data_IF_574639126138
#
_entry.id   IF_574639126138
#
_cell.length_a   1.000
_cell.length_b   1.000
_cell.length_c   1.000
_cell.angle_alpha   90.00
_cell.angle_beta   90.00
_cell.angle_gamma   90.00
#
_symmetry.space_group_name_H-M   'P 1'
#
loop_
_entity.id
_entity.type
_entity.pdbx_description
1 polymer ?
#
# COMPACT_ATOMS: atom_id res chain seq x y z
N UNK A 1 -8.65 -21.10 27.27
CA UNK A 1 -7.33 -21.02 26.48
C UNK A 1 -6.64 -19.56 27.56
N UNK A 2 -5.49 -19.77 27.50
CA UNK A 2 -4.94 -18.44 28.64
C UNK A 2 -4.38 -17.38 27.69
N UNK A 3 -4.56 -16.66 28.22
CA UNK A 3 -4.62 -14.86 27.87
C UNK A 3 -3.31 -14.96 27.75
N UNK A 4 -2.49 -14.40 26.52
CA UNK A 4 -1.07 -14.30 26.35
C UNK A 4 -1.04 -12.89 27.04
N UNK A 5 -0.54 -12.77 28.38
CA UNK A 5 0.08 -11.45 28.93
C UNK A 5 1.25 -10.74 27.94
N UNK A 6 1.21 -10.20 26.55
CA UNK A 6 2.39 -9.48 26.34
C UNK A 6 2.51 -8.15 26.85
N UNK A 7 3.70 -7.71 27.04
CA UNK A 7 3.98 -6.65 27.62
C UNK A 7 4.69 -4.99 27.53
N UNK A 8 5.27 -5.75 26.26
CA UNK A 8 6.10 -4.59 25.09
C UNK A 8 6.21 -5.24 23.75
N UNK A 9 6.95 -4.39 22.68
CA UNK A 9 6.84 -4.64 21.36
C UNK A 9 7.70 -5.69 21.10
N UNK A 10 8.77 -5.98 22.06
CA UNK A 10 10.10 -7.06 22.15
C UNK A 10 8.98 -8.52 22.35
N UNK A 11 8.03 -8.43 23.33
CA UNK A 11 7.30 -9.58 23.74
C UNK A 11 6.13 -10.35 22.83
N UNK A 12 6.18 -8.94 21.81
CA UNK A 12 4.63 -8.97 20.60
C UNK A 12 5.67 -9.62 19.67
N UNK A 13 6.85 -9.09 19.03
CA UNK A 13 7.46 -9.26 18.10
C UNK A 13 7.68 -11.12 17.97
N UNK A 14 8.32 -11.43 19.35
CA UNK A 14 8.55 -12.87 19.72
C UNK A 14 7.21 -14.04 19.16
N UNK A 15 6.00 -13.33 19.62
CA UNK A 15 5.00 -13.84 19.38
C UNK A 15 4.62 -14.22 18.02
N UNK A 16 4.70 -12.86 17.55
CA UNK A 16 4.32 -12.74 16.15
C UNK A 16 4.96 -13.52 15.22
N UNK A 17 6.51 -13.77 15.19
CA UNK A 17 7.03 -14.41 14.84
C UNK A 17 7.20 -15.83 15.13
N UNK A 18 6.74 -16.31 16.17
CA UNK A 18 6.82 -17.70 16.34
C UNK A 18 5.27 -17.99 15.99
N UNK A 19 4.18 -17.52 15.99
CA UNK A 19 2.96 -17.57 15.29
C UNK A 19 3.10 -17.54 14.08
N UNK A 20 3.44 -16.90 13.15
CA UNK A 20 4.08 -16.65 12.01
C UNK A 20 4.90 -17.95 11.16
N UNK A 21 6.04 -18.33 12.15
CA UNK A 21 7.03 -19.68 11.59
C UNK A 21 5.84 -20.96 11.77
N UNK A 22 5.11 -20.95 12.70
CA UNK A 22 3.88 -22.01 12.98
C UNK A 22 3.15 -22.24 11.81
N UNK A 23 2.69 -21.13 11.27
CA UNK A 23 1.72 -20.76 10.22
C UNK A 23 2.47 -21.36 9.02
N UNK A 24 3.26 -21.77 8.70
CA UNK A 24 4.18 -21.91 7.98
C UNK A 24 4.99 -23.62 8.12
N UNK A 25 4.32 -24.00 6.74
CA UNK A 25 5.07 -25.67 6.53
C UNK A 25 6.25 -25.47 6.36
N UNK A 26 6.80 -24.91 5.77
CA UNK A 26 8.35 -24.41 5.73
C UNK A 26 9.40 -24.01 6.59
N UNK A 27 8.77 -23.28 7.46
CA UNK A 27 9.73 -22.46 8.48
C UNK A 27 9.52 -22.34 9.82
N UNK A 28 8.51 -23.76 9.90
CA UNK A 28 7.70 -24.05 11.55
C UNK A 28 8.96 -24.08 12.40
N UNK A 29 10.04 -24.87 12.20
CA UNK A 29 10.76 -25.25 12.69
C UNK A 29 12.72 -24.42 12.88
N UNK A 30 12.45 -23.33 12.20
CA UNK A 30 13.32 -21.95 11.86
C UNK A 30 13.36 -21.21 13.75
N UNK A 31 14.96 -21.58 13.90
CA UNK A 31 15.40 -20.75 15.02
C UNK A 31 15.45 -19.25 14.23
N UNK A 32 15.50 -18.28 14.52
CA UNK A 32 14.74 -17.18 14.94
C UNK A 32 16.51 -16.30 15.67
N UNK A 33 17.12 -15.68 15.20
CA UNK A 33 18.04 -14.76 16.27
C UNK A 33 17.32 -13.43 16.60
N UNK A 34 17.39 -13.13 17.58
CA UNK A 34 16.82 -11.59 18.32
C UNK A 34 17.28 -10.52 17.33
N UNK A 35 17.98 -10.72 16.64
CA UNK A 35 17.75 -9.27 16.02
C UNK A 35 17.45 -8.96 14.00
N UNK A 36 17.48 -10.54 14.15
CA UNK A 36 16.67 -10.84 12.88
C UNK A 36 14.93 -10.78 12.78
N UNK A 37 14.28 -10.78 13.89
CA UNK A 37 13.19 -11.12 14.18
C UNK A 37 12.12 -10.23 13.31
N UNK A 38 12.24 -8.61 13.02
CA UNK A 38 11.42 -7.99 12.59
C UNK A 38 11.10 -8.14 11.11
N UNK A 39 12.74 -8.32 11.28
CA UNK A 39 12.88 -8.81 9.10
C UNK A 39 12.06 -10.29 8.62
N UNK A 40 12.37 -11.19 9.50
CA UNK A 40 11.84 -12.46 9.47
C UNK A 40 10.28 -12.36 9.76
N UNK A 41 9.73 -11.77 10.45
CA UNK A 41 8.20 -11.59 10.37
C UNK A 41 7.86 -10.90 9.19
N UNK A 42 8.16 -9.84 8.87
CA UNK A 42 7.58 -9.21 7.62
C UNK A 42 7.93 -10.05 6.52
N UNK A 43 9.04 -11.14 6.23
CA UNK A 43 9.70 -12.12 5.51
C UNK A 43 8.05 -12.98 5.26
N UNK A 44 7.69 -13.36 6.20
CA UNK A 44 7.01 -14.55 6.52
C UNK A 44 5.24 -13.54 6.46
N UNK A 45 5.13 -12.80 6.67
CA UNK A 45 3.95 -11.81 6.34
C UNK A 45 4.14 -11.80 4.43
N UNK A 46 4.73 -11.61 4.26
CA UNK A 46 5.01 -11.22 2.60
C UNK A 46 4.31 -12.56 1.57
N UNK A 47 5.00 -13.79 2.49
CA UNK A 47 4.57 -14.84 1.73
C UNK A 47 3.21 -16.19 2.42
N UNK A 48 2.87 -15.39 2.94
CA UNK A 48 1.66 -16.05 4.01
C UNK A 48 0.48 -15.98 2.69
N UNK A 49 -0.31 -16.48 2.27
CA UNK A 49 -1.51 -16.94 1.47
C UNK A 49 -2.21 -16.67 2.87
N UNK A 50 -3.36 -16.11 2.08
CA UNK A 50 -4.66 -15.45 2.70
C UNK A 50 -5.42 -16.49 3.30
N UNK A 51 -5.11 -17.12 4.60
CA UNK A 51 -5.57 -17.92 5.26
C UNK A 51 -6.09 -17.16 6.38
N UNK A 52 -7.20 -18.10 7.30
CA UNK A 52 -7.65 -17.69 8.58
C UNK A 52 -6.27 -17.73 9.52
N UNK A 53 -6.51 -17.17 10.80
CA UNK A 53 -5.43 -16.67 11.18
C UNK A 53 -6.32 -16.40 12.89
N UNK A 54 -5.91 -16.45 14.09
CA UNK A 54 -5.82 -16.48 15.47
C UNK A 54 -6.69 -14.89 15.69
N UNK A 55 -7.82 -14.58 16.33
CA UNK A 55 -8.25 -13.21 16.52
C UNK A 55 -6.97 -12.62 17.51
N UNK A 56 -6.70 -13.38 18.42
CA UNK A 56 -5.44 -13.17 19.21
C UNK A 56 -3.82 -12.31 18.54
N UNK A 57 -3.90 -13.23 17.41
CA UNK A 57 -2.49 -13.14 16.52
C UNK A 57 -3.04 -11.84 15.79
N UNK A 58 -4.20 -11.29 15.80
CA UNK A 58 -4.70 -10.17 15.09
C UNK A 58 -4.47 -8.37 16.11
N UNK A 59 -5.25 -9.10 17.08
CA UNK A 59 -4.69 -8.64 17.89
C UNK A 59 -3.38 -8.06 18.81
N UNK A 60 -2.16 -8.67 18.38
CA UNK A 60 -1.04 -8.51 18.95
C UNK A 60 -0.50 -7.92 17.37
N UNK A 61 -0.67 -8.41 16.78
CA UNK A 61 0.03 -7.73 15.40
C UNK A 61 -0.63 -6.21 15.11
N UNK A 62 -2.08 -5.84 15.37
CA UNK A 62 -2.49 -3.96 15.25
C UNK A 62 -1.72 -3.66 16.51
N UNK A 63 -1.57 -4.14 17.26
CA UNK A 63 -0.99 -3.30 18.60
C UNK A 63 0.58 -2.98 18.34
N UNK A 64 1.24 -3.89 17.82
CA UNK A 64 2.46 -4.03 17.02
C UNK A 64 2.87 -2.92 15.86
N UNK A 65 2.26 -3.25 15.34
CA UNK A 65 1.95 -2.59 13.50
C UNK A 65 1.79 -0.32 14.06
N UNK A 66 0.86 -0.71 14.99
CA UNK A 66 0.34 0.95 15.23
C UNK A 66 1.13 1.48 16.02
N UNK A 67 1.97 0.65 16.84
CA UNK A 67 3.15 1.32 17.72
C UNK A 67 3.94 1.47 16.82
N UNK A 68 4.91 0.64 16.02
CA UNK A 68 6.23 0.53 14.90
C UNK A 68 5.82 2.01 14.15
N UNK A 69 4.35 2.63 13.80
CA UNK A 69 3.82 3.69 13.43
C UNK A 69 4.48 4.63 13.67
N UNK A 70 3.69 4.99 14.86
CA UNK A 70 4.11 6.15 15.51
C UNK A 70 5.66 6.47 15.82
N UNK A 71 6.40 4.67 16.54
CA UNK A 71 7.67 5.46 16.21
C UNK A 71 8.54 5.59 14.79
N UNK A 72 7.85 5.27 13.90
CA UNK A 72 8.48 5.63 12.37
C UNK A 72 8.10 7.22 12.63
N UNK A 73 7.11 7.58 13.33
CA UNK A 73 6.84 8.58 13.28
C UNK A 73 5.75 9.09 12.20
N UNK A 74 4.54 9.55 12.40
CA UNK A 74 3.35 9.61 11.61
C UNK A 74 3.41 11.16 11.06
N UNK A 75 3.09 11.45 9.68
CA UNK A 75 3.11 12.69 9.33
C UNK A 75 1.80 13.09 8.71
N UNK A 76 1.39 14.36 9.46
CA UNK A 76 0.23 14.93 9.42
C UNK A 76 -0.13 15.67 7.92
N UNK A 77 -0.92 15.73 7.28
CA UNK A 77 -0.96 16.66 6.02
C UNK A 77 -0.85 18.14 6.31
N UNK A 78 -0.89 18.72 7.67
CA UNK A 78 -0.55 19.75 8.03
C UNK A 78 0.82 19.93 7.68
N UNK A 79 1.37 19.33 8.05
CA UNK A 79 2.60 19.34 8.25
C UNK A 79 3.32 19.35 6.88
N UNK A 80 2.98 19.18 5.32
CA UNK A 80 3.45 18.81 4.36
C UNK A 80 2.91 20.13 3.37
N UNK A 81 4.13 20.93 3.54
CA UNK A 81 3.53 22.23 2.84
C UNK A 81 3.05 22.35 0.89
N UNK A 82 2.31 22.99 0.59
CA UNK A 82 1.92 22.91 -1.27
C UNK A 82 2.51 23.39 -1.66
N UNK A 83 2.54 23.67 -3.31
CA UNK A 83 3.21 23.60 -4.37
C UNK A 83 3.32 25.39 -3.94
N UNK A 84 2.63 25.45 -3.32
CA UNK A 84 2.26 27.27 -3.24
C UNK A 84 3.02 27.56 -2.13
N UNK A 85 3.47 27.22 -1.02
CA UNK A 85 3.63 27.45 -0.28
C UNK A 85 5.34 27.13 -0.23
N UNK A 86 5.31 26.45 -0.76
CA UNK A 86 7.24 25.39 -0.83
C UNK A 86 8.04 26.70 -2.06
N UNK A 87 7.14 26.22 -3.36
CA UNK A 87 7.91 26.65 -3.98
C UNK A 87 7.04 28.12 -4.74
N UNK A 88 6.10 28.46 -4.30
CA UNK A 88 5.86 30.24 -5.12
C UNK A 88 4.89 29.87 -6.18
N UNK A 89 4.80 28.46 -6.31
CA UNK A 89 3.58 28.42 -8.00
C UNK A 89 2.54 29.03 -7.59
N UNK A 90 2.00 29.38 -9.14
CA UNK A 90 1.26 30.02 -9.30
C UNK A 90 0.09 29.32 -10.03
N UNK A 91 0.45 28.32 -10.55
CA UNK A 91 -0.42 27.49 -11.17
C UNK A 91 -1.91 27.23 -10.23
N UNK A 92 -3.06 27.52 -11.26
CA UNK A 92 -4.34 26.84 -10.44
C UNK A 92 -4.15 25.51 -9.72
N UNK A 93 -4.98 26.20 -8.28
CA UNK A 93 -4.81 24.71 -7.32
C UNK A 93 -3.66 24.39 -7.15
N UNK A 94 -2.55 25.23 -6.61
CA UNK A 94 -1.09 25.10 -6.20
C UNK A 94 -1.19 24.98 -4.63
N UNK A 95 -2.31 25.24 -4.05
CA UNK A 95 -2.76 25.09 -2.93
C UNK A 95 -3.40 23.73 -2.17
N UNK A 96 -3.48 23.33 -3.07
CA UNK A 96 -4.12 21.53 -2.99
C UNK A 96 -2.99 20.83 -3.36
N UNK A 97 -2.08 20.60 -4.14
CA UNK A 97 -1.43 20.21 -4.53
C UNK A 97 -0.09 20.46 -3.93
N UNK A 98 0.97 19.43 -3.14
CA UNK A 98 1.76 18.93 -2.34
C UNK A 98 2.75 17.48 -3.13
N UNK A 99 4.23 18.22 -3.11
CA UNK A 99 4.97 17.01 -3.61
C UNK A 99 5.93 16.48 -2.53
N UNK A 100 6.23 15.28 -1.67
CA UNK A 100 6.60 15.23 -0.68
C UNK A 100 7.36 13.89 -0.80
N UNK A 101 8.43 14.15 -0.39
CA UNK A 101 10.07 13.24 -0.23
C UNK A 101 9.54 11.87 1.16
N UNK A 102 9.10 10.99 1.17
CA UNK A 102 8.83 10.37 2.54
C UNK A 102 8.07 8.60 2.29
N UNK A 103 8.17 8.35 3.64
CA UNK A 103 8.07 6.65 3.93
C UNK A 103 5.78 7.26 3.55
N UNK A 104 5.31 6.81 2.38
CA UNK A 104 3.89 6.95 2.04
C UNK A 104 3.11 6.00 3.43
N UNK A 105 3.82 5.14 4.09
CA UNK A 105 3.20 4.33 5.14
C UNK A 105 2.68 4.86 6.25
N UNK A 106 3.45 6.15 6.12
CA UNK A 106 3.40 6.82 7.44
C UNK A 106 2.59 8.11 7.56
N UNK A 107 1.57 8.45 6.04
CA UNK A 107 1.06 9.72 5.84
C UNK A 107 -0.74 9.10 6.86
N UNK A 108 -0.81 9.85 7.59
CA UNK A 108 -2.24 10.53 8.65
C UNK A 108 -2.98 11.35 7.58
N UNK A 109 -3.51 10.52 6.77
CA UNK A 109 -4.52 10.96 5.47
C UNK A 109 -5.85 10.50 5.31
N UNK A 110 -6.49 10.83 4.19
CA UNK A 110 -7.69 9.76 4.02
C UNK A 110 -7.27 8.66 3.31
N UNK A 111 -6.70 8.80 1.88
CA UNK A 111 -6.07 7.97 1.29
C UNK A 111 -4.54 7.86 0.69
N UNK A 112 -3.94 6.33 0.36
CA UNK A 112 -3.18 6.65 0.32
C UNK A 112 -3.00 5.48 -1.14
N UNK A 113 -2.28 5.64 -2.52
CA UNK A 113 -2.40 4.72 -3.76
C UNK A 113 -1.22 3.63 -3.75
N UNK A 114 -1.87 2.42 -3.72
CA UNK A 114 -0.91 1.62 -3.71
C UNK A 114 -0.74 1.06 -5.31
N UNK A 115 0.23 0.95 -5.69
CA UNK A 115 1.00 0.15 -6.94
C UNK A 115 1.04 -1.17 -7.17
N UNK A 116 0.02 -1.68 -7.09
CA UNK A 116 -0.57 -3.58 -6.92
C UNK A 116 -0.05 -3.78 -7.90
N UNK A 117 -0.17 -5.13 -8.25
CA UNK A 117 -0.10 -6.12 -9.63
C UNK A 117 -1.46 -6.32 -9.51
N UNK A 118 -1.51 -7.30 -10.94
CA UNK A 118 -2.70 -7.78 -11.40
C UNK A 118 -3.60 -8.54 -10.62
N UNK A 119 -2.55 -9.77 -9.87
CA UNK A 119 -3.50 -10.39 -9.02
C UNK A 119 -4.13 -9.84 -7.69
N UNK A 120 -3.89 -8.75 -7.53
CA UNK A 120 -3.93 -7.85 -6.03
C UNK A 120 -3.71 -8.04 -4.82
N UNK A 121 -2.73 -9.81 -4.61
CA UNK A 121 -2.74 -10.30 -3.13
C UNK A 121 -1.62 -9.43 -2.71
N UNK A 122 -0.88 -8.34 -3.05
CA UNK A 122 0.45 -8.27 -3.01
C UNK A 122 1.83 -8.91 -3.25
N UNK A 123 2.78 -7.92 -2.97
CA UNK A 123 3.84 -8.77 -3.17
C UNK A 123 4.50 -10.19 -2.53
N UNK A 124 5.30 -11.15 -2.93
CA UNK A 124 5.07 -12.84 -2.24
C UNK A 124 6.80 -12.70 -2.36
N UNK A 125 7.60 -11.62 -2.17
CA UNK A 125 9.10 -11.42 -2.51
C UNK A 125 9.67 -11.13 -1.07
N UNK A 126 10.21 -12.00 -0.18
CA UNK A 126 10.21 -11.57 0.54
C UNK A 126 11.08 -10.12 1.26
N UNK A 127 10.61 -9.38 2.27
CA UNK A 127 11.68 -7.82 2.28
C UNK A 127 11.44 -7.46 1.21
N UNK A 128 10.97 -7.76 -0.21
CA UNK A 128 11.35 -7.02 -0.83
C UNK A 128 10.59 -5.30 -1.06
N UNK A 129 11.87 -4.34 -1.96
CA UNK A 129 11.43 -2.84 -1.90
C UNK A 129 11.08 -2.08 -2.11
N UNK A 130 9.70 -2.87 -2.88
CA UNK A 130 8.41 -2.13 -3.74
C UNK A 130 7.57 -1.63 -2.65
N UNK A 131 6.51 -0.86 -3.64
CA UNK A 131 5.46 -0.10 -2.83
C UNK A 131 4.43 -0.72 -2.15
N UNK A 132 4.51 -2.32 -3.00
CA UNK A 132 2.94 -2.80 -2.75
C UNK A 132 3.51 -4.02 -1.39
N UNK A 133 4.62 -4.34 -1.21
CA UNK A 133 5.43 -5.11 -0.07
C UNK A 133 5.17 -4.56 1.42
N UNK A 134 5.98 -2.90 0.77
CA UNK A 134 5.82 -1.74 1.98
C UNK A 134 4.38 -1.47 2.62
N UNK A 135 3.28 -1.39 1.82
CA UNK A 135 2.28 -0.98 2.17
C UNK A 135 0.99 -2.74 2.73
N UNK A 136 1.56 -3.13 2.35
CA UNK A 136 0.88 -4.78 2.89
C UNK A 136 1.76 -5.27 4.39
N UNK A 137 2.85 -5.07 4.20
CA UNK A 137 3.72 -5.33 5.65
C UNK A 137 2.86 -4.24 6.57
N UNK A 138 2.82 -2.97 6.49
CA UNK A 138 2.64 -1.84 7.03
C UNK A 138 0.95 -2.08 7.49
N UNK A 139 0.21 -2.16 7.17
CA UNK A 139 -1.20 -2.27 7.40
C UNK A 139 -1.05 -3.78 8.04
N UNK A 140 -0.44 -5.37 8.00
CA UNK A 140 -1.17 -6.43 8.52
C UNK A 140 -1.62 -7.29 7.48
N UNK A 141 -1.57 -8.72 7.64
CA UNK A 141 -1.91 -9.64 7.48
C UNK A 141 -3.69 -9.37 6.42
N UNK A 142 -4.39 -8.90 6.92
CA UNK A 142 -5.92 -8.50 6.87
C UNK A 142 -6.11 -7.83 5.42
N UNK A 143 -4.82 -6.87 5.28
CA UNK A 143 -5.26 -6.05 3.76
C UNK A 143 -4.97 -6.92 2.85
N UNK A 144 -4.09 -8.09 2.68
CA UNK A 144 -4.35 -9.06 1.70
C UNK A 144 -5.76 -10.19 1.59
N UNK A 145 -5.81 -10.43 2.92
CA UNK A 145 -7.46 -11.20 2.92
C UNK A 145 -8.40 -10.29 2.44
N UNK A 146 -8.25 -8.99 2.25
CA UNK A 146 -9.64 -8.34 1.75
C UNK A 146 -9.55 -7.92 0.21
N UNK A 147 -7.79 -7.69 -0.18
CA UNK A 147 -7.45 -8.33 -1.13
C UNK A 147 -8.37 -9.44 -2.21
N UNK A 148 -7.63 -10.58 -1.58
CA UNK A 148 -8.31 -12.38 -1.61
C UNK A 148 -9.79 -11.79 -2.04
N UNK A 149 -10.49 -11.59 -1.10
CA UNK A 149 -12.11 -11.79 -0.94
C UNK A 149 -12.48 -11.40 -2.12
N UNK A 150 -12.09 -9.73 -2.44
CA UNK A 150 -12.34 -8.99 -3.43
C UNK A 150 -12.16 -10.17 -5.00
N UNK A 151 -10.87 -10.52 -5.17
CA UNK A 151 -10.47 -11.37 -6.11
C UNK A 151 -11.14 -12.42 -6.43
N UNK A 152 -11.57 -13.20 -5.43
CA UNK A 152 -12.41 -14.38 -5.49
C UNK A 152 -13.62 -14.01 -5.82
N UNK A 153 -14.66 -13.23 -5.47
CA UNK A 153 -15.85 -12.79 -5.72
C UNK A 153 -15.43 -12.53 -7.42
N UNK A 154 -14.61 -11.48 -7.82
CA UNK A 154 -14.74 -11.90 -9.62
C UNK A 154 -14.40 -12.77 -10.41
N UNK A 155 -13.53 -14.01 -9.13
CA UNK A 155 -13.10 -15.31 -10.16
C UNK A 155 -14.71 -15.98 -10.27
N UNK A 156 -15.43 -15.97 -9.14
CA UNK A 156 -16.95 -16.53 -9.85
C UNK A 156 -17.54 -16.19 -10.69
N UNK A 157 -17.00 -15.21 -11.49
CA UNK A 157 -17.92 -14.71 -13.12
C UNK A 157 -16.39 -15.34 -14.28
N UNK A 158 -15.08 -15.21 -13.79
CA UNK A 158 -14.11 -15.65 -14.16
C UNK A 158 -13.16 -15.73 -14.06
N UNK A 159 -12.82 -17.21 -13.76
CA UNK A 159 -12.22 -17.76 -13.32
C UNK A 159 -10.51 -17.45 -13.71
N UNK A 160 -9.81 -16.72 -14.86
CA UNK A 160 -9.32 -16.50 -14.48
C UNK A 160 -8.61 -14.65 -14.34
N UNK A 161 -9.69 -14.08 -14.15
CA UNK A 161 -9.87 -12.56 -13.82
C UNK A 161 -8.46 -11.95 -13.28
N UNK A 162 -7.79 -11.34 -13.77
CA UNK A 162 -7.07 -10.24 -13.52
C UNK A 162 -7.20 -9.02 -12.92
N UNK A 163 -7.14 -8.39 -11.99
CA UNK A 163 -7.73 -6.68 -12.19
C UNK A 163 -6.61 -5.83 -13.29
N UNK A 164 -7.52 -5.26 -14.34
CA UNK A 164 -7.17 -4.55 -15.15
C UNK A 164 -6.19 -3.49 -15.14
N UNK A 165 -5.12 -3.10 -16.06
CA UNK A 165 -4.68 -2.15 -16.20
C UNK A 165 -5.16 -1.00 -16.29
N UNK A 166 -5.15 0.40 -14.90
CA UNK A 166 -5.65 1.45 -15.18
C UNK A 166 -7.16 1.77 -14.14
N UNK A 167 -7.22 0.33 -13.43
CA UNK A 167 -8.50 0.16 -12.65
C UNK A 167 -8.11 0.45 -11.69
N UNK A 168 -9.00 0.90 -10.43
CA UNK A 168 -8.74 1.03 -9.17
C UNK A 168 -9.86 0.27 -8.08
N UNK A 169 -9.23 -0.05 -7.08
CA UNK A 169 -9.42 -0.88 -5.88
C UNK A 169 -9.74 -0.08 -4.26
N UNK A 170 -10.51 0.11 -3.73
CA UNK A 170 -10.80 0.58 -2.60
C UNK A 170 -10.42 -0.61 -1.63
N UNK A 171 -9.89 -0.28 -0.48
CA UNK A 171 -9.79 -1.22 0.97
C UNK A 171 -9.91 -0.39 2.21
N UNK A 172 -10.06 -1.03 3.22
CA UNK A 172 -9.68 -0.42 4.61
C UNK A 172 -8.03 -0.39 4.92
N UNK A 173 -7.85 0.50 5.65
CA UNK A 173 -6.10 0.42 5.62
C UNK A 173 -5.24 0.15 6.96
N UNK A 174 -6.61 -0.55 7.43
CA UNK A 174 -5.95 -1.74 8.29
C UNK A 174 -4.86 -0.65 10.05
N UNK A 175 -3.89 -1.19 9.77
CA UNK A 175 -2.82 0.05 10.84
C UNK A 175 -2.02 0.63 10.10
N UNK A 176 -2.17 1.21 9.05
CA UNK A 176 -1.47 2.02 8.35
C UNK A 176 -2.65 3.30 9.17
N UNK A 177 -1.41 4.91 9.41
CA UNK A 177 -1.96 5.87 9.60
C UNK A 177 -3.39 6.80 8.83
N UNK A 178 -3.35 6.25 7.60
CA UNK A 178 -4.33 6.10 6.49
C UNK A 178 -5.72 5.36 6.99
N UNK A 179 -6.79 6.09 6.23
CA UNK A 179 -7.91 5.20 6.61
C UNK A 179 -8.56 4.31 5.25
N UNK A 180 -7.72 4.43 4.14
CA UNK A 180 -7.97 3.81 3.28
C UNK A 180 -6.84 3.74 2.20
N UNK A 181 -6.87 2.86 1.76
CA UNK A 181 -5.85 2.09 0.47
C UNK A 181 -6.67 2.00 -1.02
N UNK A 182 -5.66 2.64 -1.87
CA UNK A 182 -6.39 2.36 -3.32
C UNK A 182 -5.62 1.83 -3.95
N UNK A 183 -5.91 0.60 -4.09
CA UNK A 183 -5.01 -0.30 -5.37
C UNK A 183 -4.97 0.21 -6.99
N UNK A 184 -3.98 0.46 -7.20
CA UNK A 184 -4.22 0.57 -9.05
C UNK A 184 -2.79 -0.11 -9.67
N UNK A 185 -3.62 -0.78 -11.08
CA UNK A 185 -2.66 -1.99 -11.70
C UNK A 185 -2.08 -1.04 -12.57
N UNK A 186 -0.74 -0.38 -12.81
CA UNK A 186 0.21 0.56 -13.74
C UNK A 186 0.69 -0.38 -14.76
N UNK A 187 0.83 -0.18 -15.58
CA UNK A 187 1.34 -0.42 -17.23
C UNK A 187 2.62 -0.48 -17.10
N UNK A 188 3.43 -2.05 -17.46
CA UNK A 188 4.76 -2.53 -17.68
C UNK A 188 5.32 -1.56 -19.18
N UNK A 189 6.55 -1.26 -19.35
CA UNK A 189 7.46 -0.76 -20.20
C UNK A 189 8.17 -1.71 -20.15
N UNK A 190 8.28 -2.68 -21.04
CA UNK A 190 9.22 -4.03 -21.71
C UNK A 190 10.11 -3.40 -22.71
N UNK A 191 9.70 -2.80 -23.52
CA UNK A 191 10.27 -1.96 -24.68
C UNK A 191 10.80 -0.58 -24.89
N UNK A 192 9.47 -0.20 -25.62
CA UNK A 192 9.32 1.05 -26.17
C UNK A 192 7.74 1.70 -25.14
N UNK A 193 8.21 3.20 -25.07
CA UNK A 193 6.67 4.26 -24.22
C UNK A 193 5.68 4.04 -25.54
N UNK A 194 4.79 3.76 -25.59
CA UNK A 194 3.66 3.90 -26.40
C UNK A 194 2.55 4.55 -25.75
N UNK A 195 1.74 5.29 -26.49
CA UNK A 195 0.74 6.25 -26.32
C UNK A 195 -0.28 5.60 -25.30
N UNK A 196 -0.45 4.27 -25.78
CA UNK A 196 -1.16 3.50 -24.86
C UNK A 196 -0.97 3.27 -23.68
N UNK A 197 0.49 3.17 -23.16
CA UNK A 197 0.83 2.67 -21.90
C UNK A 197 0.61 4.67 -21.19
N UNK A 198 0.76 5.60 -21.75
CA UNK A 198 0.73 6.57 -21.59
C UNK A 198 -0.86 6.93 -20.67
N UNK A 199 -1.53 6.65 -21.62
CA UNK A 199 -2.95 6.56 -21.31
C UNK A 199 -3.07 5.73 -20.69
N UNK A 200 -2.73 4.24 -20.28
CA UNK A 200 -3.06 3.55 -19.19
C UNK A 200 -2.51 3.74 -17.74
N UNK A 201 -1.50 4.78 -17.90
CA UNK A 201 -0.91 5.43 -16.30
C UNK A 201 -1.58 6.65 -16.24
N UNK A 202 -2.28 7.28 -17.13
CA UNK A 202 -3.22 8.34 -16.84
C UNK A 202 -4.39 7.81 -15.91
N UNK A 203 -5.18 6.61 -16.89
CA UNK A 203 -6.60 6.27 -16.37
C UNK A 203 -5.61 5.28 -14.83
N UNK A 204 -4.64 5.01 -14.62
CA UNK A 204 -4.50 4.85 -12.90
C UNK A 204 -4.85 6.48 -11.81
N UNK A 205 -4.62 7.26 -12.73
CA UNK A 205 -4.44 8.43 -11.62
C UNK A 205 -6.22 8.63 -11.50
N UNK A 206 -6.46 8.79 -12.80
CA UNK A 206 -7.97 8.97 -13.02
C UNK A 206 -9.30 8.06 -12.19
N UNK A 207 -8.42 6.86 -12.27
CA UNK A 207 -9.66 5.96 -11.73
C UNK A 207 -9.50 6.00 -9.88
N UNK A 208 -8.31 5.99 -9.79
CA UNK A 208 -7.85 6.84 -7.87
C UNK A 208 -8.74 7.93 -7.78
N UNK A 209 -8.55 8.92 -8.26
CA UNK A 209 -9.49 10.07 -7.88
C UNK A 209 -11.25 10.15 -8.35
N UNK A 210 -11.48 9.27 -9.01
CA UNK A 210 -12.76 9.28 -8.99
C UNK A 210 -13.40 8.29 -8.10
N UNK A 211 -12.97 7.12 -7.82
CA UNK A 211 -12.90 6.30 -6.59
C UNK A 211 -12.63 6.57 -5.68
N UNK A 212 -11.98 8.09 -5.12
CA UNK A 212 -11.45 8.90 -3.81
C UNK A 212 -13.16 9.80 -3.76
N UNK A 213 -13.84 10.29 -4.89
CA UNK A 213 -14.69 10.81 -4.52
C UNK A 213 -16.27 9.82 -4.03
N UNK A 214 -15.83 8.68 -4.64
CA UNK A 214 -16.99 8.09 -4.27
C UNK A 214 -17.10 7.57 -3.50
N UNK A 215 -15.96 7.30 -2.48
CA UNK A 215 -15.52 6.36 -0.80
C UNK A 215 -15.28 8.25 -0.13
N UNK A 216 -15.70 9.52 -0.84
CA UNK A 216 -15.62 10.60 0.09
C UNK A 216 -13.90 10.72 0.96
N UNK A 217 -13.32 10.63 -0.08
CA UNK A 217 -11.74 10.54 0.54
C UNK A 217 -11.61 11.78 0.04
N UNK A 218 -11.03 12.90 0.70
CA UNK A 218 -10.84 14.34 0.45
C UNK A 218 -9.22 14.73 0.48
N UNK A 219 -8.53 14.01 0.99
CA UNK A 219 -6.67 13.55 0.91
C UNK A 219 -6.25 12.40 0.73
N UNK A 220 -5.57 12.52 -0.80
CA UNK A 220 -5.25 11.90 -1.22
C UNK A 220 -3.93 11.60 -1.70
N UNK A 221 -2.87 10.73 -1.29
CA UNK A 221 -1.44 10.45 -1.81
C UNK A 221 -1.11 9.13 -2.85
N UNK A 222 -0.76 10.15 -3.57
CA UNK A 222 0.31 8.85 -4.71
C UNK A 222 1.83 8.33 -4.57
N UNK A 223 1.88 7.05 -4.62
CA UNK A 223 3.32 6.81 -4.98
C UNK A 223 3.75 6.97 -6.27
N UNK A 224 4.79 6.92 -6.50
CA UNK A 224 5.42 6.98 -8.16
C UNK A 224 5.02 5.59 -8.98
N UNK A 225 3.36 5.51 -9.76
CA UNK A 225 3.31 4.04 -10.16
C UNK A 225 4.09 4.26 -11.44
N UNK A 226 4.23 2.66 -11.23
CA UNK A 226 4.78 2.11 -12.36
C UNK A 226 6.17 2.75 -12.79
N UNK A 227 6.62 3.75 -11.96
CA UNK A 227 8.64 4.03 -12.38
C UNK A 227 9.64 3.39 -11.37
N UNK A 228 9.04 2.41 -10.80
CA UNK A 228 9.87 1.16 -10.18
C UNK A 228 10.52 -0.20 -11.16
N UNK A 229 9.58 -1.49 -10.82
CA UNK A 229 9.51 -2.88 -11.39
C UNK A 229 9.35 -3.01 -12.56
N UNK A 230 8.33 -1.71 -13.02
CA UNK A 230 7.17 -1.46 -14.27
C UNK A 230 8.34 -0.84 -15.21
N UNK A 231 9.34 -0.12 -15.01
CA UNK A 231 10.43 0.85 -16.20
C UNK A 231 9.17 1.58 -16.64
N UNK A 232 8.47 2.37 -16.37
CA UNK A 232 7.99 3.53 -16.86
C UNK A 232 8.81 5.32 -16.87
N UNK A 233 9.02 5.51 -17.45
CA UNK A 233 10.28 6.92 -17.78
C UNK A 233 9.83 7.62 -16.75
N UNK A 234 10.53 8.41 -15.59
CA UNK A 234 9.72 8.58 -14.51
C UNK A 234 9.70 10.17 -14.86
N UNK A 235 10.22 10.79 -15.68
CA UNK A 235 10.26 12.06 -16.35
C UNK A 235 8.46 12.03 -16.92
N UNK A 236 8.32 11.34 -17.80
CA UNK A 236 6.95 11.22 -18.74
C UNK A 236 5.76 10.78 -17.15
N UNK A 237 5.89 9.88 -16.17
CA UNK A 237 5.65 9.54 -15.43
C UNK A 237 4.41 10.80 -14.16
N UNK A 238 5.81 11.72 -14.16
CA UNK A 238 5.65 12.74 -13.22
C UNK A 238 4.86 14.11 -13.80
N UNK A 239 4.98 13.94 -15.26
CA UNK A 239 4.20 14.99 -16.18
C UNK A 239 2.72 14.18 -16.36
N UNK A 240 2.73 12.83 -16.59
CA UNK A 240 1.29 12.44 -16.64
C UNK A 240 0.35 12.93 -15.07
N UNK A 241 0.95 12.40 -14.14
CA UNK A 241 0.69 12.64 -12.72
C UNK A 241 -0.11 13.98 -12.67
N UNK A 242 1.21 14.64 -12.59
CA UNK A 242 0.33 16.28 -12.45
C UNK A 242 -0.22 17.00 -13.35
N UNK A 243 -0.58 16.58 -14.40
CA UNK A 243 -1.43 17.31 -15.42
C UNK A 243 -3.08 16.28 -15.35
N UNK A 244 -2.80 15.53 -14.79
CA UNK A 244 -3.63 14.51 -14.87
C UNK A 244 -4.68 14.73 -13.25
N UNK A 245 -3.87 14.95 -12.47
CA UNK A 245 -4.26 15.58 -10.99
C UNK A 245 -4.72 17.17 -11.53
N UNK A 246 -4.33 18.05 -11.62
CA UNK A 246 -4.38 19.18 -12.05
C UNK A 246 -5.67 19.34 -12.98
N UNK A 247 -5.59 18.69 -14.39
CA UNK A 247 -7.14 18.84 -14.62
C UNK A 247 -8.33 18.17 -14.31
N UNK A 248 -8.18 17.45 -13.27
CA UNK A 248 -9.00 16.72 -12.33
C UNK A 248 -9.89 17.48 -11.48
N UNK A 249 -8.94 18.65 -11.05
CA UNK A 249 -8.96 19.67 -9.89
C UNK A 249 -9.53 20.63 -10.68
N UNK A 250 -9.61 21.00 -11.82
CA UNK A 250 -10.40 21.87 -12.39
C UNK A 250 -11.69 21.49 -13.13
N UNK A 251 -12.51 20.28 -12.51
CA UNK A 251 -13.40 19.57 -12.77
C UNK A 251 -14.16 19.34 -11.89
N UNK A 252 -13.48 19.23 -10.55
CA UNK A 252 -14.27 19.07 -9.14
C UNK A 252 -13.85 20.01 -8.70
#
# INVERSE_FOLDING_TARGET
MKEVKIKNQDESLDYLVEELCKDSIEYKDIKVKKADRRMVMRSLMNIRMPNPISKEFLKVQDEFLKEEAIEKGIMSLDNIPTIREEYGSKIDYADKISIWQGDITRLAIDGIVNAANSQMLGCFVPGHKCIDNAIHSSAGIELRQECYEYMKEKRKVDLDYEEPTGSAVVTSAYNLPCKYVIHTVGPIVYKELTDKLRNDLKNCYLSCLNSAIKHGIRSIAFCCISTGEFHFPNEEAAKIAFSTANEFLKSH
#
